data_IF_667878254340
#
_entry.id   IF_667878254340
#
_cell.length_a   1.000
_cell.length_b   1.000
_cell.length_c   1.000
_cell.angle_alpha   90.00
_cell.angle_beta   90.00
_cell.angle_gamma   90.00
#
_symmetry.space_group_name_H-M   'P 1'
#
loop_
_entity.id
_entity.type
_entity.pdbx_description
1 polymer ?
#
# COMPACT_ATOMS: atom_id res chain seq x y z
N UNK A 1 3.42 -6.63 9.94
CA UNK A 1 4.10 -4.85 9.15
C UNK A 1 4.83 -4.39 9.98
N UNK A 2 5.21 -3.81 11.69
CA UNK A 2 5.80 -2.92 11.39
C UNK A 2 7.19 -2.85 11.10
N UNK A 3 7.86 -4.19 11.60
CA UNK A 3 9.03 -4.69 11.01
C UNK A 3 9.54 -4.60 9.77
N UNK A 4 8.51 -5.31 8.78
CA UNK A 4 8.76 -5.24 7.43
C UNK A 4 8.30 -3.56 6.24
N UNK A 5 7.14 -2.86 6.84
CA UNK A 5 7.14 -1.66 6.50
C UNK A 5 7.86 0.03 7.04
N UNK A 6 8.04 0.61 6.15
CA UNK A 6 8.21 1.98 7.02
C UNK A 6 6.87 2.54 7.64
N UNK A 7 6.15 2.53 8.94
CA UNK A 7 5.14 2.88 8.97
C UNK A 7 5.00 4.24 8.86
N UNK A 8 6.31 4.94 8.90
CA UNK A 8 6.36 6.29 8.82
C UNK A 8 5.85 7.09 7.19
N UNK A 9 6.29 6.07 6.58
CA UNK A 9 5.99 6.41 4.92
C UNK A 9 4.85 5.83 4.51
N UNK A 10 4.02 5.42 5.54
CA UNK A 10 2.35 4.89 5.17
C UNK A 10 1.59 5.00 5.84
N UNK A 11 0.53 6.16 5.27
CA UNK A 11 -0.47 7.10 5.93
C UNK A 11 -1.86 6.24 5.51
N UNK A 12 -2.48 6.07 6.42
CA UNK A 12 -4.28 5.69 6.15
C UNK A 12 -4.95 7.07 6.03
N UNK A 13 -5.54 6.36 5.05
CA UNK A 13 -6.46 7.75 4.03
C UNK A 13 -8.01 7.42 4.53
N UNK A 14 -8.43 6.23 4.27
CA UNK A 14 -9.90 5.96 4.72
C UNK A 14 -9.88 4.46 4.59
N UNK A 15 -11.36 3.93 5.10
CA UNK A 15 -11.43 2.46 5.00
C UNK A 15 -13.63 2.27 5.05
N UNK A 16 -13.52 0.92 4.76
CA UNK A 16 -15.39 0.20 5.08
C UNK A 16 -15.08 -0.96 5.34
N UNK A 17 -16.00 -1.45 5.52
CA UNK A 17 -16.01 -2.64 6.03
C UNK A 17 -15.25 -4.15 5.96
N UNK A 18 -14.50 -3.99 4.31
CA UNK A 18 -13.63 -5.09 3.84
C UNK A 18 -12.62 -4.28 3.08
N UNK A 19 -12.49 -2.66 3.09
CA UNK A 19 -11.48 -2.29 2.22
C UNK A 19 -10.86 -1.35 2.99
N UNK A 20 -9.35 -0.58 2.80
CA UNK A 20 -8.67 0.13 3.49
C UNK A 20 -7.73 0.94 2.10
N UNK A 21 -7.66 2.44 2.27
CA UNK A 21 -6.69 3.28 1.37
C UNK A 21 -5.82 3.71 1.90
N UNK A 22 -4.64 3.69 1.52
CA UNK A 22 -3.47 3.83 2.21
C UNK A 22 -2.74 5.20 0.86
N UNK A 23 -1.84 6.03 1.69
CA UNK A 23 -0.84 6.90 0.85
C UNK A 23 0.30 6.13 1.00
N UNK A 24 1.15 5.62 0.08
CA UNK A 24 2.70 5.35 0.46
C UNK A 24 3.43 6.25 -0.57
N UNK A 25 4.48 6.04 0.36
CA UNK A 25 5.87 7.28 0.29
C UNK A 25 6.32 6.27 -0.67
N UNK A 26 6.70 7.24 -1.56
CA UNK A 26 7.93 6.75 -2.59
C UNK A 26 9.71 7.34 -2.81
N UNK A 27 9.95 6.93 -3.90
CA UNK A 27 10.86 7.52 -4.78
C UNK A 27 10.11 8.40 -6.14
N UNK A 28 9.91 9.33 -5.65
CA UNK A 28 9.50 10.83 -6.42
C UNK A 28 10.23 10.17 -8.30
N UNK A 29 11.18 9.96 -8.53
CA UNK A 29 12.28 10.08 -9.91
C UNK A 29 12.00 8.38 -10.21
N UNK A 30 11.24 7.68 -9.49
CA UNK A 30 11.44 5.97 -9.85
C UNK A 30 10.87 6.10 -11.07
N UNK A 31 10.80 5.59 -12.05
CA UNK A 31 10.50 5.32 -13.57
C UNK A 31 9.04 4.49 -13.48
N UNK A 32 8.78 3.73 -12.33
CA UNK A 32 7.65 3.18 -12.04
C UNK A 32 6.60 4.38 -11.18
N UNK A 33 7.08 5.05 -11.29
CA UNK A 33 6.37 6.15 -10.63
C UNK A 33 5.28 5.75 -9.15
N UNK A 34 4.37 6.08 -9.09
CA UNK A 34 3.15 5.50 -8.27
C UNK A 34 2.98 3.94 -8.09
N UNK A 35 3.66 3.06 -9.49
CA UNK A 35 3.42 2.01 -9.60
C UNK A 35 4.80 1.35 -8.65
N UNK A 36 5.74 2.10 -8.48
CA UNK A 36 6.68 1.82 -6.99
C UNK A 36 6.10 0.43 -6.45
N UNK A 37 4.66 0.58 -5.42
CA UNK A 37 3.86 -0.18 -4.69
C UNK A 37 5.06 -0.07 -3.33
N UNK A 38 5.22 -1.07 -2.52
CA UNK A 38 6.06 -1.15 -0.97
C UNK A 38 7.59 -0.78 -1.45
N UNK A 39 8.10 -1.10 -2.84
CA UNK A 39 9.41 -1.36 -2.72
C UNK A 39 10.42 -0.30 -1.80
N UNK A 40 9.88 1.49 -1.69
CA UNK A 40 10.73 2.48 -0.44
C UNK A 40 10.25 2.49 0.73
N UNK A 41 9.57 1.73 0.96
CA UNK A 41 8.70 1.46 2.38
C UNK A 41 9.25 0.05 3.42
N UNK A 42 9.91 -0.58 2.13
CA UNK A 42 10.07 -2.08 2.84
C UNK A 42 11.88 -1.44 4.10
N UNK A 43 11.66 -1.93 4.88
CA UNK A 43 12.78 -2.04 6.03
C UNK A 43 13.75 -2.50 6.20
N UNK A 44 13.17 -3.53 6.49
CA UNK A 44 14.11 -5.09 6.78
C UNK A 44 13.57 -6.19 5.52
N UNK A 45 14.44 -5.83 4.51
CA UNK A 45 14.50 -6.79 3.05
C UNK A 45 14.19 -8.04 3.34
N UNK A 46 15.41 -8.84 4.09
CA UNK A 46 15.14 -10.22 4.65
C UNK A 46 13.96 -10.66 5.14
N UNK A 47 13.88 -9.64 6.31
CA UNK A 47 12.60 -10.09 6.64
C UNK A 47 11.54 -10.10 5.90
N UNK A 48 11.26 -9.06 5.08
CA UNK A 48 10.23 -9.54 3.87
C UNK A 48 10.26 -10.23 3.14
N UNK A 49 11.31 -10.52 2.48
CA UNK A 49 11.80 -11.57 1.88
C UNK A 49 11.59 -13.37 2.34
N UNK A 50 12.05 -13.02 3.42
CA UNK A 50 11.60 -14.55 4.30
C UNK A 50 10.28 -14.63 4.64
N UNK A 51 9.41 -13.90 4.80
CA UNK A 51 8.26 -13.79 5.73
C UNK A 51 7.28 -13.39 3.98
N UNK A 52 7.15 -13.27 2.76
CA UNK A 52 6.87 -12.81 1.71
C UNK A 52 5.38 -13.86 1.70
N UNK A 53 6.00 -15.02 1.49
CA UNK A 53 4.69 -16.31 1.78
C UNK A 53 3.31 -15.94 2.27
N UNK A 54 4.05 -15.64 4.00
CA UNK A 54 2.93 -15.30 4.78
C UNK A 54 2.39 -14.16 4.92
N UNK A 55 2.88 -13.06 4.08
CA UNK A 55 2.49 -11.52 4.56
C UNK A 55 1.54 -11.43 2.36
N UNK A 56 2.12 -12.08 1.86
CA UNK A 56 1.45 -12.50 0.32
C UNK A 56 0.76 -13.58 0.45
N UNK A 57 -0.79 -13.78 0.44
CA UNK A 57 -1.60 -15.13 0.38
C UNK A 57 -1.20 -15.64 -1.10
N UNK A 58 -1.94 -16.92 -1.31
CA UNK A 58 -1.91 -17.82 -2.98
C UNK A 58 -2.13 -16.28 -3.94
N UNK A 59 -3.54 -15.40 -3.78
CA UNK A 59 -4.03 -14.62 -4.91
C UNK A 59 -3.04 -13.48 -4.93
N UNK A 60 -2.22 -13.15 -4.02
CA UNK A 60 -0.91 -12.06 -4.21
C UNK A 60 -2.14 -11.14 -3.08
N UNK A 61 -2.88 -11.62 -2.27
CA UNK A 61 -3.44 -10.35 -1.38
C UNK A 61 -2.12 -10.00 -0.43
N UNK A 62 -2.48 -8.77 -0.05
CA UNK A 62 -1.57 -8.48 1.45
C UNK A 62 -2.45 -9.05 2.40
N UNK A 63 -2.00 -9.67 3.76
CA UNK A 63 -2.65 -10.32 4.62
C UNK A 63 -3.97 -10.62 4.50
N UNK A 64 -4.30 -11.26 3.31
CA UNK A 64 -6.00 -11.43 2.92
C UNK A 64 -6.88 -10.80 2.18
N UNK A 65 -5.61 -9.38 2.14
CA UNK A 65 -6.51 -8.83 1.50
C UNK A 65 -6.47 -8.41 0.26
N UNK A 66 -7.41 -8.40 -1.11
CA UNK A 66 -7.35 -7.73 -2.41
C UNK A 66 -6.74 -6.59 -2.73
N UNK A 67 -5.85 -6.67 -3.15
CA UNK A 67 -5.53 -5.48 -4.32
C UNK A 67 -6.30 -4.70 -5.26
N UNK A 68 -7.44 -3.77 -5.06
CA UNK A 68 -8.64 -3.52 -6.06
C UNK A 68 -7.92 -2.39 -6.74
N UNK A 69 -7.22 -1.06 -6.36
CA UNK A 69 -7.46 0.04 -7.01
C UNK A 69 -5.56 0.79 -6.64
N UNK A 70 -5.24 1.18 -7.58
CA UNK A 70 -4.01 2.63 -7.29
C UNK A 70 -4.61 3.87 -7.84
N UNK A 71 -3.72 4.46 -7.87
CA UNK A 71 -3.81 5.97 -8.11
C UNK A 71 -2.70 6.78 -7.74
N UNK A 72 -2.49 7.93 -8.51
CA UNK A 72 -1.33 9.46 -7.60
C UNK A 72 -1.71 9.85 -6.54
N UNK A 73 -3.01 10.08 -6.26
CA UNK A 73 -3.95 11.02 -5.53
C UNK A 73 -4.97 10.38 -5.27
N UNK A 74 -5.33 10.41 -3.58
CA UNK A 74 -6.52 10.21 -2.98
C UNK A 74 -7.25 11.11 -2.08
N UNK A 75 -8.39 11.37 -2.81
CA UNK A 75 -9.18 12.57 -1.52
C UNK A 75 -9.90 11.71 -0.80
N UNK A 76 -10.50 11.84 0.79
CA UNK A 76 -11.75 11.36 1.64
C UNK A 76 -11.91 12.78 2.15
N UNK A 77 -13.81 12.83 1.59
CA UNK A 77 -14.28 14.03 2.49
C UNK A 77 -14.94 13.68 3.31
N UNK A 78 -15.54 12.77 3.47
CA UNK A 78 -16.22 11.85 4.47
C UNK A 78 -16.10 10.29 4.49
N UNK A 79 -16.96 9.77 5.45
CA UNK A 79 -17.11 7.78 5.15
C UNK A 79 -17.98 7.65 4.26
N UNK A 80 -17.55 6.86 3.11
CA UNK A 80 -18.09 6.49 1.92
C UNK A 80 -17.91 7.76 0.58
N UNK A 81 -17.48 8.46 1.12
CA UNK A 81 -17.15 9.90 0.03
C UNK A 81 -15.34 9.92 0.10
N UNK A 82 -15.01 9.11 -0.78
CA UNK A 82 -14.01 9.29 -1.45
C UNK A 82 -13.52 9.08 -3.11
N UNK A 83 -12.36 9.17 -3.78
CA UNK A 83 -12.12 9.37 -5.07
C UNK A 83 -10.56 8.72 -5.04
N UNK A 84 -10.31 8.03 -5.81
CA UNK A 84 -9.31 7.59 -6.22
C UNK A 84 -8.31 8.32 -7.67
N UNK A 85 -7.43 9.03 -8.01
CA UNK A 85 -7.30 9.42 -9.26
C UNK A 85 -6.74 8.90 -9.85
N UNK A 86 -6.51 8.14 -11.15
CA UNK A 86 -5.73 7.06 -11.75
C UNK A 86 -5.38 8.12 -12.77
N UNK A 87 -4.32 7.94 -13.42
CA UNK A 87 -3.55 8.79 -14.44
C UNK A 87 -3.00 7.66 -15.59
#
# INVERSE_FOLDING_TARGET
MAKAFDMNRMHYICGDTDSMTWAISGNPDAEEGYRQKFKYVIKDKKFFDENYPYLFGQYKQLLGVSYEAEGTACIALAPKIHYIYNR
#
